data_IF_766104858936
#
_entry.id   IF_766104858936
#
_cell.length_a   1.000
_cell.length_b   1.000
_cell.length_c   1.000
_cell.angle_alpha   90.00
_cell.angle_beta   90.00
_cell.angle_gamma   90.00
#
_symmetry.space_group_name_H-M   'P 1'
#
loop_
_entity.id
_entity.type
_entity.pdbx_description
1 polymer ?
#
# COMPACT_ATOMS: atom_id res chain seq x y z
N UNK A 1 -35.20 -13.60 15.89
CA UNK A 1 -36.01 -11.61 15.72
C UNK A 1 -35.25 -10.50 16.57
N UNK A 2 -34.44 -10.06 15.65
CA UNK A 2 -33.86 -8.60 16.75
C UNK A 2 -34.15 -7.85 17.05
N UNK A 3 -34.28 -8.04 18.66
CA UNK A 3 -35.03 -6.44 19.16
C UNK A 3 -34.70 -4.75 18.53
N UNK A 4 -35.60 -4.70 17.94
CA UNK A 4 -35.52 -3.27 17.37
C UNK A 4 -35.40 -1.96 18.46
N UNK A 5 -35.79 -2.44 19.22
CA UNK A 5 -35.68 -1.09 20.54
C UNK A 5 -33.90 -0.91 20.71
N UNK A 6 -33.73 -2.18 21.11
CA UNK A 6 -32.33 -2.53 21.41
C UNK A 6 -31.40 -2.34 20.49
N UNK A 7 -31.87 -2.14 18.89
CA UNK A 7 -31.14 -1.81 17.95
C UNK A 7 -30.53 -0.68 17.98
N UNK A 8 -32.38 0.39 17.82
CA UNK A 8 -31.96 1.69 17.85
C UNK A 8 -31.46 3.09 19.26
N UNK A 9 -31.86 2.17 20.49
CA UNK A 9 -30.87 2.34 21.45
C UNK A 9 -29.15 2.66 21.14
N UNK A 10 -29.14 1.29 20.69
CA UNK A 10 -27.37 1.43 20.86
C UNK A 10 -26.88 2.34 19.42
N UNK A 11 -27.68 2.37 18.73
CA UNK A 11 -27.15 3.85 17.37
C UNK A 11 -27.30 4.80 18.08
N UNK A 12 -28.17 5.26 18.69
CA UNK A 12 -28.57 6.40 19.38
C UNK A 12 -27.15 6.89 20.15
N UNK A 13 -26.79 5.48 21.41
CA UNK A 13 -25.77 5.74 21.77
C UNK A 13 -24.07 6.01 20.96
N UNK A 14 -24.23 5.53 19.96
CA UNK A 14 -23.38 5.72 19.04
C UNK A 14 -23.16 6.85 18.36
N UNK A 15 -24.30 7.16 18.27
CA UNK A 15 -24.06 8.77 17.43
C UNK A 15 -23.37 9.61 16.95
N UNK A 16 -22.60 10.30 18.42
CA UNK A 16 -21.49 10.76 18.74
C UNK A 16 -19.94 10.36 18.25
N UNK A 17 -20.04 8.65 18.11
CA UNK A 17 -18.95 7.73 18.05
C UNK A 17 -18.73 8.05 16.23
N UNK A 18 -20.42 7.79 15.50
CA UNK A 18 -20.07 8.17 14.25
C UNK A 18 -20.17 9.54 13.61
N UNK A 19 -20.64 10.59 14.49
CA UNK A 19 -19.79 11.88 13.87
C UNK A 19 -18.42 12.35 14.14
N UNK A 20 -17.96 11.54 15.15
CA UNK A 20 -16.07 11.82 15.27
C UNK A 20 -15.34 10.93 14.27
N UNK A 21 -16.05 9.81 14.04
CA UNK A 21 -15.24 9.06 12.64
C UNK A 21 -15.49 9.84 11.97
N UNK A 22 -16.73 10.03 11.46
CA UNK A 22 -16.83 10.77 10.32
C UNK A 22 -15.98 12.44 9.83
N UNK A 23 -16.09 12.92 11.22
CA UNK A 23 -14.88 14.40 11.15
C UNK A 23 -13.53 13.44 10.99
N UNK A 24 -13.25 13.02 11.97
CA UNK A 24 -11.81 12.20 11.79
C UNK A 24 -11.51 11.51 9.92
N UNK A 25 -12.19 10.72 9.17
CA UNK A 25 -12.53 10.15 8.63
C UNK A 25 -12.15 11.63 6.77
N UNK A 26 -12.99 12.81 7.33
CA UNK A 26 -12.91 13.58 6.26
C UNK A 26 -11.53 14.89 6.57
N UNK A 27 -11.04 14.69 8.11
CA UNK A 27 -9.82 15.63 8.00
C UNK A 27 -8.59 14.66 7.52
N UNK A 28 -8.75 13.28 7.32
CA UNK A 28 -7.24 12.32 6.68
C UNK A 28 -7.29 12.88 5.35
N UNK A 29 -8.77 12.73 4.90
CA UNK A 29 -8.44 13.02 3.47
C UNK A 29 -8.36 14.19 3.05
N UNK A 30 -8.63 15.11 3.33
CA UNK A 30 -7.79 16.38 3.58
C UNK A 30 -6.59 16.90 3.76
N UNK A 31 -5.89 15.98 4.72
CA UNK A 31 -4.51 16.08 4.67
C UNK A 31 -3.64 15.05 3.75
N UNK A 32 -4.41 14.17 3.48
CA UNK A 32 -3.94 13.26 1.99
C UNK A 32 -3.90 13.99 0.68
N UNK A 33 -5.03 14.71 0.66
CA UNK A 33 -5.27 15.53 -0.50
C UNK A 33 -4.17 16.73 -0.80
N UNK A 34 -3.74 17.69 0.51
CA UNK A 34 -2.76 18.29 0.76
C UNK A 34 -1.37 18.40 0.45
N UNK A 35 -1.13 16.34 0.50
CA UNK A 35 -0.09 15.84 0.47
C UNK A 35 0.34 15.59 -0.45
N UNK A 36 -0.40 15.13 -1.16
CA UNK A 36 -0.47 14.74 -3.14
C UNK A 36 -0.32 15.57 -3.67
N UNK A 37 -0.99 17.02 -3.44
CA UNK A 37 -0.72 18.43 -4.06
C UNK A 37 0.56 18.90 -4.14
N UNK A 38 1.21 19.07 -2.51
CA UNK A 38 2.44 19.45 -2.23
C UNK A 38 3.18 18.42 -3.18
N UNK A 39 3.75 17.15 -3.12
CA UNK A 39 4.16 15.91 -3.18
C UNK A 39 4.18 16.06 -5.15
N UNK A 40 3.01 16.56 -5.30
CA UNK A 40 3.12 16.72 -7.10
C UNK A 40 3.36 17.52 -7.62
N UNK A 41 3.75 18.39 -6.97
CA UNK A 41 4.12 19.76 -7.37
C UNK A 41 5.39 19.75 -7.34
N UNK A 42 6.71 18.65 -6.81
CA UNK A 42 7.75 18.28 -6.91
C UNK A 42 8.60 17.72 -8.13
N UNK A 43 9.60 17.91 -8.60
CA UNK A 43 10.20 16.84 -9.28
C UNK A 43 11.21 15.42 -8.80
N UNK A 44 11.31 14.47 -9.61
CA UNK A 44 11.95 13.44 -9.18
C UNK A 44 13.39 13.84 -8.30
N UNK A 45 14.46 15.04 -9.12
CA UNK A 45 15.39 15.80 -8.29
C UNK A 45 15.17 16.33 -7.07
N UNK A 46 14.33 17.36 -6.93
CA UNK A 46 13.73 17.66 -5.80
C UNK A 46 13.47 16.69 -4.20
N UNK A 47 12.64 16.03 -4.98
CA UNK A 47 12.26 14.50 -3.91
C UNK A 47 13.91 13.91 -3.56
N UNK A 48 14.80 13.81 -4.41
CA UNK A 48 15.72 13.15 -4.33
C UNK A 48 16.65 14.07 -3.04
N UNK A 49 16.55 15.17 -3.75
CA UNK A 49 17.57 16.53 -3.00
C UNK A 49 17.31 16.30 -1.04
N UNK A 50 15.82 16.26 -1.32
CA UNK A 50 15.24 16.11 -0.08
C UNK A 50 14.83 14.78 1.15
N UNK A 51 15.08 13.60 0.51
CA UNK A 51 15.08 12.49 0.73
C UNK A 51 16.76 12.65 1.22
N UNK A 52 17.85 12.69 0.61
CA UNK A 52 18.84 13.21 1.05
C UNK A 52 19.51 13.80 2.16
N UNK A 53 18.76 14.40 2.46
CA UNK A 53 19.08 15.66 3.59
C UNK A 53 18.39 14.78 4.55
N UNK A 54 17.80 13.82 4.69
CA UNK A 54 17.28 13.05 5.96
C UNK A 54 18.24 12.72 6.73
N UNK A 55 17.94 12.53 8.41
CA UNK A 55 19.17 12.31 9.12
C UNK A 55 19.70 10.49 8.92
N UNK A 56 20.92 10.26 9.13
CA UNK A 56 21.26 8.73 8.72
C UNK A 56 20.47 7.89 9.60
N UNK A 57 20.05 6.38 9.52
CA UNK A 57 18.98 5.47 9.95
C UNK A 57 17.60 5.65 9.55
N UNK A 58 17.10 6.91 8.48
CA UNK A 58 15.85 6.57 7.74
C UNK A 58 16.25 6.28 6.51
N UNK A 59 14.89 5.29 6.31
CA UNK A 59 14.71 4.48 5.11
C UNK A 59 13.70 4.89 4.88
N UNK A 60 13.30 5.61 3.34
CA UNK A 60 11.87 6.24 3.08
C UNK A 60 11.02 5.06 2.33
N UNK A 61 11.65 4.15 1.92
CA UNK A 61 11.31 2.51 1.41
C UNK A 61 11.41 2.80 -0.13
N UNK A 62 10.04 3.47 -0.48
CA UNK A 62 10.31 2.99 -2.33
C UNK A 62 10.92 4.92 -2.67
N UNK A 63 11.61 4.72 -3.29
CA UNK A 63 12.22 5.90 -3.90
C UNK A 63 11.25 6.59 -5.01
N UNK A 64 11.21 7.53 -6.36
CA UNK A 64 10.37 7.82 -7.04
C UNK A 64 11.09 7.73 -8.03
N UNK A 65 10.58 7.19 -9.54
CA UNK A 65 11.01 6.94 -10.50
C UNK A 65 11.01 8.06 -11.82
N UNK A 66 11.47 7.97 -12.66
CA UNK A 66 11.47 8.76 -13.96
C UNK A 66 9.60 9.36 -14.43
N UNK A 67 8.77 8.06 -14.18
CA UNK A 67 7.42 7.99 -14.15
C UNK A 67 6.89 9.26 -13.45
N UNK A 68 7.47 10.08 -12.35
CA UNK A 68 6.44 11.05 -11.26
C UNK A 68 7.12 11.99 -12.10
N UNK A 69 7.86 12.50 -12.60
CA UNK A 69 7.68 13.38 -13.59
C UNK A 69 7.00 13.50 -14.97
N UNK A 70 7.03 12.33 -15.43
CA UNK A 70 5.77 12.21 -16.21
C UNK A 70 4.52 12.35 -16.07
N UNK A 71 4.13 12.02 -14.89
CA UNK A 71 2.50 12.13 -14.51
C UNK A 71 2.44 14.06 -14.43
N UNK A 72 1.24 13.79 -15.66
CA UNK A 72 0.70 15.47 -15.62
C UNK A 72 -0.20 15.25 -14.16
N UNK A 73 -0.45 16.31 -13.33
CA UNK A 73 -0.93 16.94 -12.46
C UNK A 73 -1.42 15.40 -11.42
N UNK A 74 -1.17 15.63 -10.53
CA UNK A 74 -1.98 14.20 -9.48
C UNK A 74 -1.33 13.22 -9.62
N UNK A 75 0.14 13.09 -10.14
CA UNK A 75 0.86 12.06 -9.66
C UNK A 75 -0.07 10.37 -10.39
N UNK A 76 -0.80 11.15 -11.30
CA UNK A 76 -1.49 9.62 -12.26
C UNK A 76 -1.10 9.75 -13.26
N UNK A 77 -0.84 8.56 -13.88
CA UNK A 77 -0.08 7.84 -14.89
C UNK A 77 -1.26 7.28 -16.02
N UNK A 78 -2.17 7.29 -16.77
CA UNK A 78 -2.77 6.52 -17.66
C UNK A 78 -1.89 5.15 -18.17
N UNK A 79 -2.50 4.43 -18.12
CA UNK A 79 -1.84 3.15 -17.84
C UNK A 79 -1.52 2.89 -19.78
N UNK A 80 -2.84 2.86 -20.39
CA UNK A 80 -2.59 3.32 -21.56
C UNK A 80 -2.56 1.77 -22.87
N UNK A 81 -2.43 0.57 -22.10
CA UNK A 81 -3.01 -0.76 -22.48
C UNK A 81 -4.01 -1.21 -22.47
N UNK A 82 -4.66 -1.50 -23.51
CA UNK A 82 -6.29 -2.42 -23.59
C UNK A 82 -5.91 -3.51 -24.20
N UNK A 83 -6.59 -4.35 -24.13
CA UNK A 83 -6.66 -6.10 -24.70
C UNK A 83 -8.12 -6.27 -24.93
N UNK A 84 -8.38 -7.28 -25.84
CA UNK A 84 -9.61 -8.00 -26.04
C UNK A 84 -10.03 -9.22 -25.21
N UNK A 85 -9.04 -10.08 -24.87
CA UNK A 85 -9.04 -10.86 -24.37
C UNK A 85 -7.77 -11.44 -23.46
N UNK A 86 -8.29 -12.27 -22.72
CA UNK A 86 -6.92 -12.73 -21.80
C UNK A 86 -5.46 -13.04 -22.43
N UNK A 87 -6.15 -13.64 -23.78
CA UNK A 87 -4.04 -13.97 -24.30
C UNK A 87 -3.80 -13.25 -24.85
N UNK A 88 -4.27 -12.13 -25.35
CA UNK A 88 -3.47 -10.77 -25.35
C UNK A 88 -3.08 -10.10 -24.63
N UNK A 89 -3.62 -10.19 -23.28
CA UNK A 89 -3.64 -9.67 -22.26
C UNK A 89 -2.01 -10.28 -21.39
N UNK A 90 -2.25 -11.52 -21.89
CA UNK A 90 -0.94 -12.29 -20.97
C UNK A 90 0.49 -12.35 -21.94
N UNK A 91 0.12 -12.60 -23.47
CA UNK A 91 1.20 -12.01 -24.46
C UNK A 91 2.08 -10.71 -24.20
N UNK A 92 1.14 -9.64 -24.18
CA UNK A 92 2.07 -8.48 -23.32
C UNK A 92 2.48 -8.37 -22.21
N UNK A 93 2.10 -9.23 -21.00
CA UNK A 93 2.57 -8.80 -20.02
C UNK A 93 3.97 -9.85 -19.83
N UNK A 94 4.16 -11.32 -21.05
CA UNK A 94 5.09 -11.90 -21.24
C UNK A 94 6.24 -10.61 -21.70
N UNK A 95 5.61 -10.24 -22.66
CA UNK A 95 6.62 -8.79 -23.13
C UNK A 95 7.22 -7.84 -22.30
N UNK A 96 6.79 -7.79 -21.74
CA UNK A 96 7.32 -6.83 -20.15
C UNK A 96 8.20 -7.73 -19.68
N UNK A 97 7.49 -8.48 -18.84
CA UNK A 97 8.26 -9.31 -17.97
C UNK A 97 9.50 -9.72 -17.81
N UNK A 98 9.65 -10.52 -19.44
CA UNK A 98 10.73 -11.07 -19.86
C UNK A 98 11.89 -10.34 -19.59
N UNK A 99 13.08 -11.10 -19.58
CA UNK A 99 14.06 -10.57 -18.91
C UNK A 99 14.37 -9.79 -17.74
N UNK A 100 12.96 -9.40 -17.27
CA UNK A 100 13.28 -8.94 -15.79
C UNK A 100 13.85 -9.97 -14.49
N UNK A 101 14.47 -9.81 -13.85
CA UNK A 101 14.29 -10.15 -12.42
C UNK A 101 13.50 -10.37 -11.20
N UNK A 102 12.30 -11.26 -11.22
CA UNK A 102 11.44 -11.11 -10.32
C UNK A 102 11.99 -12.25 -9.00
N UNK A 103 11.67 -11.18 -7.60
CA UNK A 103 11.60 -12.58 -6.43
C UNK A 103 10.28 -12.55 -6.40
N UNK A 104 9.85 -13.59 -5.86
CA UNK A 104 9.04 -14.12 -4.73
C UNK A 104 9.31 -14.52 -3.62
N UNK A 105 9.30 -13.63 -2.73
CA UNK A 105 9.35 -14.38 -0.96
C UNK A 105 8.11 -14.40 -0.39
N UNK A 106 7.88 -15.66 -0.14
CA UNK A 106 6.98 -15.94 0.84
C UNK A 106 7.40 -16.74 2.31
N UNK A 107 6.44 -17.09 3.36
CA UNK A 107 7.04 -17.37 4.62
C UNK A 107 5.93 -18.09 5.46
N UNK A 108 5.88 -18.92 5.96
CA UNK A 108 5.24 -19.52 7.15
C UNK A 108 5.78 -19.54 8.36
N UNK A 109 4.90 -19.46 9.36
CA UNK A 109 5.25 -19.65 11.15
C UNK A 109 4.48 -20.60 11.90
N UNK A 110 5.09 -21.11 12.63
CA UNK A 110 4.83 -21.94 13.78
C UNK A 110 5.28 -20.83 15.04
N UNK A 111 3.88 -20.52 15.54
CA UNK A 111 3.98 -19.81 16.83
C UNK A 111 4.70 -20.55 18.38
N UNK A 112 5.56 -20.10 19.06
CA UNK A 112 5.82 -21.23 20.31
C UNK A 112 4.40 -21.27 20.65
N UNK A 113 4.13 -22.44 21.10
CA UNK A 113 3.15 -23.27 21.74
C UNK A 113 3.53 -23.15 23.84
N UNK A 114 2.84 -22.85 24.55
CA UNK A 114 3.19 -22.79 25.88
C UNK A 114 2.85 -24.40 26.51
N UNK A 115 2.75 -25.28 25.44
CA UNK A 115 2.76 -26.89 25.83
C UNK A 115 4.24 -27.62 25.48
N UNK A 116 5.16 -26.93 25.49
CA UNK A 116 6.07 -27.18 25.10
C UNK A 116 7.18 -26.24 25.38
N UNK A 117 8.30 -26.85 26.41
CA UNK A 117 9.44 -26.35 27.39
C UNK A 117 10.43 -27.12 26.69
N UNK A 118 11.42 -26.13 26.11
CA UNK A 118 11.23 -24.80 26.46
C UNK A 118 9.91 -24.11 24.95
N UNK A 119 9.22 -23.47 25.37
CA UNK A 119 8.63 -22.89 23.97
C UNK A 119 9.16 -22.23 22.86
N UNK A 120 9.32 -23.17 21.86
CA UNK A 120 10.19 -23.02 20.68
C UNK A 120 9.14 -23.10 19.76
N UNK A 121 9.29 -22.06 18.88
CA UNK A 121 8.68 -21.36 17.56
C UNK A 121 9.46 -21.60 16.46
N UNK A 122 8.74 -21.51 15.09
CA UNK A 122 9.70 -21.81 13.65
C UNK A 122 9.21 -20.83 12.80
N UNK A 123 10.04 -20.07 11.98
CA UNK A 123 9.47 -19.24 11.00
C UNK A 123 10.36 -20.25 9.56
N UNK A 124 10.00 -20.35 8.87
CA UNK A 124 10.25 -20.46 7.35
C UNK A 124 10.06 -19.27 6.04
N UNK A 125 11.13 -18.92 5.63
CA UNK A 125 11.10 -17.97 4.70
C UNK A 125 11.28 -18.60 3.19
N UNK A 126 10.61 -18.80 2.61
CA UNK A 126 10.56 -19.79 0.80
C UNK A 126 11.00 -18.37 -0.24
N UNK A 127 11.75 -17.99 -0.87
CA UNK A 127 11.95 -17.56 -1.75
C UNK A 127 12.48 -18.36 -3.42
N UNK A 128 11.94 -17.77 -4.79
CA UNK A 128 12.17 -17.90 -5.75
C UNK A 128 12.89 -16.92 -6.57
N UNK A 129 13.53 -17.01 -7.27
CA UNK A 129 14.43 -16.05 -8.06
C UNK A 129 14.06 -16.06 -9.79
N UNK A 130 13.08 -15.95 -10.84
CA UNK A 130 13.42 -16.29 -11.82
C UNK A 130 14.71 -15.85 -12.78
N UNK A 131 15.16 -16.92 -13.47
CA UNK A 131 16.19 -16.54 -13.85
C UNK A 131 16.16 -14.97 -15.17
#
# INVERSE_FOLDING_TARGET
MLDQQRVLNALDAKRSAFADYAAGLSQQSARFDDWVARVGDLSVEEIHARLDALPDGQHPGALPTAEFDAAASLLHLPFGVAWTDHQAARAWARTVLEGCTTIAVDGSQITPAPEFVPPVGAIQVGWFINP
#
